data_IF_658482630577
#
_entry.id   IF_658482630577
#
_cell.length_a   1.000
_cell.length_b   1.000
_cell.length_c   1.000
_cell.angle_alpha   90.00
_cell.angle_beta   90.00
_cell.angle_gamma   90.00
#
_symmetry.space_group_name_H-M   'P 1'
#
loop_
_entity.id
_entity.type
_entity.pdbx_description
1 polymer ?
#
# COMPACT_ATOMS: atom_id res chain seq x y z
N UNK A 1 -10.09 24.63 -5.80
CA UNK A 1 -10.34 24.02 -4.66
C UNK A 1 -9.88 24.25 -3.42
N UNK A 2 -9.42 24.57 -2.19
CA UNK A 2 -8.96 25.07 -1.52
C UNK A 2 -9.14 23.39 -0.41
N UNK A 3 -7.87 22.51 -0.50
CA UNK A 3 -7.80 21.11 -0.17
C UNK A 3 -7.16 21.81 1.31
N UNK A 4 -7.72 22.21 2.77
CA UNK A 4 -7.35 22.42 4.04
C UNK A 4 -7.71 20.89 4.23
N UNK A 5 -6.99 19.63 4.72
CA UNK A 5 -6.79 18.59 5.05
C UNK A 5 -6.01 18.62 5.98
N UNK A 6 -6.11 19.46 6.59
CA UNK A 6 -5.98 19.72 8.50
C UNK A 6 -5.68 18.79 9.03
N UNK A 7 -5.27 17.65 8.96
CA UNK A 7 -5.74 16.27 9.84
C UNK A 7 -5.18 16.45 11.69
N UNK A 8 -6.36 16.32 12.06
CA UNK A 8 -5.85 16.88 13.64
C UNK A 8 -5.60 15.52 14.60
N UNK A 9 -5.82 14.82 13.82
CA UNK A 9 -5.97 13.13 14.65
C UNK A 9 -6.44 12.02 13.75
N UNK A 10 -5.85 10.59 13.63
CA UNK A 10 -5.99 9.67 13.45
C UNK A 10 -5.91 8.39 14.26
N UNK A 11 -6.73 7.45 14.29
CA UNK A 11 -6.92 5.85 15.19
C UNK A 11 -6.87 5.15 13.77
N UNK A 12 -5.88 3.66 14.10
CA UNK A 12 -6.06 2.87 13.00
C UNK A 12 -4.76 1.55 13.12
N UNK A 13 -5.29 0.62 12.65
CA UNK A 13 -4.34 -0.55 13.09
C UNK A 13 -3.04 -0.61 11.96
N UNK A 14 -2.18 -0.27 12.36
CA UNK A 14 -0.94 -0.35 11.69
C UNK A 14 -0.31 -1.36 11.39
N UNK A 15 0.35 -1.24 9.93
CA UNK A 15 0.87 -2.60 9.25
C UNK A 15 2.39 -2.65 9.27
N UNK A 16 3.04 -3.44 10.52
CA UNK A 16 4.48 -3.33 9.97
C UNK A 16 5.23 -4.37 8.73
N UNK A 17 5.34 -3.36 7.65
CA UNK A 17 6.50 -3.70 6.87
C UNK A 17 7.56 -3.91 6.81
N UNK A 18 8.37 -5.21 6.57
CA UNK A 18 9.89 -4.79 7.03
C UNK A 18 10.66 -4.89 5.67
N UNK A 19 12.27 -4.42 5.82
CA UNK A 19 12.74 -4.13 4.97
C UNK A 19 13.64 -2.81 4.53
N UNK A 20 14.48 -2.54 4.23
CA UNK A 20 15.17 -1.06 3.65
C UNK A 20 14.75 -0.94 2.31
N UNK A 21 15.16 0.25 2.24
CA UNK A 21 15.09 0.94 0.54
C UNK A 21 13.93 0.51 0.01
N UNK A 22 12.58 0.87 0.48
CA UNK A 22 11.19 0.53 -0.01
C UNK A 22 11.35 1.98 -1.02
N UNK A 23 11.33 1.07 -2.53
CA UNK A 23 11.06 2.24 -3.87
C UNK A 23 10.18 2.10 -4.27
N UNK A 24 9.86 3.35 -5.08
CA UNK A 24 8.51 3.48 -5.96
C UNK A 24 7.72 1.83 -6.69
N UNK A 25 8.81 1.31 -6.80
CA UNK A 25 8.49 -0.53 -7.87
C UNK A 25 7.73 -1.37 -6.71
N UNK A 26 8.21 -1.52 -5.59
CA UNK A 26 7.75 -2.04 -4.71
C UNK A 26 6.29 -1.81 -3.86
N UNK A 27 6.37 -0.76 -3.57
CA UNK A 27 5.41 -0.20 -3.52
C UNK A 27 4.10 -0.48 -4.63
N UNK A 28 4.35 -0.35 -5.76
CA UNK A 28 3.59 -0.16 -7.18
C UNK A 28 4.12 -0.48 -8.40
N UNK A 29 4.22 -1.92 -8.47
CA UNK A 29 5.32 -2.30 -10.15
C UNK A 29 4.45 -1.59 -10.98
N UNK A 30 5.76 -0.60 -11.73
CA UNK A 30 5.16 -0.06 -12.93
C UNK A 30 4.40 -0.82 -14.07
N UNK A 31 4.32 -2.20 -14.05
CA UNK A 31 3.17 -2.59 -15.10
C UNK A 31 2.01 -2.35 -14.91
N UNK A 32 1.44 -1.73 -13.45
CA UNK A 32 0.05 -1.58 -12.99
C UNK A 32 -0.03 0.00 -13.48
N UNK A 33 0.72 0.31 -14.07
CA UNK A 33 0.83 2.14 -14.10
C UNK A 33 0.34 2.16 -15.52
N UNK A 34 0.07 1.36 -16.43
CA UNK A 34 -0.24 2.03 -17.78
C UNK A 34 -1.97 2.22 -17.87
N UNK A 35 -2.57 1.87 -17.12
CA UNK A 35 -3.86 2.69 -16.93
C UNK A 35 -4.24 4.25 -16.68
N UNK A 36 -4.87 4.91 -17.42
CA UNK A 36 -5.56 5.95 -17.36
C UNK A 36 -6.57 6.43 -16.25
N UNK A 37 -6.90 5.76 -15.36
CA UNK A 37 -7.47 5.55 -14.30
C UNK A 37 -6.63 5.36 -13.06
N UNK A 38 -7.40 6.10 -12.05
CA UNK A 38 -6.40 5.48 -10.57
C UNK A 38 -7.53 4.43 -10.05
N UNK A 39 -8.53 4.14 -10.85
CA UNK A 39 -9.14 2.81 -10.18
C UNK A 39 -8.36 1.27 -9.97
N UNK A 40 -8.49 0.58 -8.98
CA UNK A 40 -7.74 -0.68 -8.59
C UNK A 40 -6.79 -0.78 -8.53
N UNK A 41 -5.49 0.51 -8.69
CA UNK A 41 -4.14 0.62 -8.44
C UNK A 41 -4.11 0.32 -7.18
N UNK A 42 -4.89 0.35 -6.01
CA UNK A 42 -4.65 0.12 -4.23
C UNK A 42 -4.66 -1.51 -4.45
N UNK A 43 -5.61 -2.41 -5.04
CA UNK A 43 -4.94 -3.64 -5.02
C UNK A 43 -3.72 -4.17 -5.05
N UNK A 44 -3.30 -3.54 -6.20
CA UNK A 44 -2.05 -4.19 -6.40
C UNK A 44 -0.77 -3.25 -5.74
N UNK A 45 -0.74 -2.87 -4.59
CA UNK A 45 0.00 -2.02 -3.63
C UNK A 45 0.94 -3.03 -3.32
N UNK A 46 2.23 -3.12 -3.31
CA UNK A 46 3.11 -4.44 -2.59
C UNK A 46 2.85 -5.64 -3.44
N UNK A 47 2.33 -5.57 -4.78
CA UNK A 47 1.95 -6.77 -5.64
C UNK A 47 3.08 -8.11 -4.97
N UNK A 48 4.66 -7.94 -5.49
CA UNK A 48 5.41 -8.16 -5.66
C UNK A 48 6.00 -8.86 -4.01
N UNK A 49 6.04 -8.60 -3.04
CA UNK A 49 6.33 -8.28 -1.78
C UNK A 49 4.87 -9.37 -1.31
N UNK A 50 3.59 -9.22 -1.77
CA UNK A 50 2.39 -9.94 -1.31
C UNK A 50 2.32 -11.62 -1.66
N UNK A 51 3.43 -11.75 -3.41
CA UNK A 51 2.92 -12.68 -4.12
C UNK A 51 4.02 -13.73 -3.15
N UNK A 52 5.33 -13.29 -2.50
CA UNK A 52 6.21 -13.82 -1.91
C UNK A 52 5.81 -15.23 -0.85
N UNK A 53 5.36 -14.86 0.00
CA UNK A 53 4.45 -16.15 0.90
C UNK A 53 3.61 -15.42 1.80
N UNK A 54 4.32 -14.95 3.05
CA UNK A 54 3.57 -14.19 3.95
C UNK A 54 3.72 -13.09 4.33
N UNK A 55 2.83 -12.41 3.19
CA UNK A 55 3.09 -10.68 3.44
C UNK A 55 2.50 -10.63 4.51
N UNK A 56 2.73 -9.28 5.24
CA UNK A 56 2.42 -8.62 6.32
C UNK A 56 0.52 -7.78 6.22
N UNK A 57 0.67 -7.50 4.81
CA UNK A 57 -1.20 -6.96 4.57
C UNK A 57 -2.22 -8.48 4.58
N UNK A 58 -1.82 -9.90 4.65
CA UNK A 58 -2.37 -10.99 4.48
C UNK A 58 -2.02 -11.27 6.02
N UNK A 59 -1.72 -11.24 6.60
CA UNK A 59 -1.99 -11.77 8.25
C UNK A 59 -2.85 -11.21 9.04
N UNK A 60 -3.72 -12.46 9.47
CA UNK A 60 -4.84 -11.97 10.10
C UNK A 60 -4.75 -11.11 11.53
N UNK A 61 -3.37 -10.97 12.01
CA UNK A 61 -3.33 -9.79 13.22
C UNK A 61 -3.39 -8.24 12.76
N UNK A 62 -3.46 -7.72 11.26
CA UNK A 62 -3.51 -6.87 10.75
C UNK A 62 -4.66 -7.16 10.16
N UNK A 63 -5.37 -7.81 9.88
CA UNK A 63 -7.03 -7.30 9.57
C UNK A 63 -8.08 -6.50 10.16
N UNK A 64 -8.51 -5.87 9.61
CA UNK A 64 -9.79 -5.09 9.84
C UNK A 64 -9.51 -3.32 10.19
#
# INVERSE_FOLDING_TARGET
MENSSVIQTITGRGVVVRGADIDTDRIIPARFLRTVTFENLGAHAFEDDRASGDPPFDQARFQG
#
